data_IF_549779368511
#
_entry.id   IF_549779368511
#
_cell.length_a   1.000
_cell.length_b   1.000
_cell.length_c   1.000
_cell.angle_alpha   90.00
_cell.angle_beta   90.00
_cell.angle_gamma   90.00
#
_symmetry.space_group_name_H-M   'P 1'
#
loop_
_entity.id
_entity.type
_entity.pdbx_description
1 polymer ?
#
# COMPACT_ATOMS: atom_id res chain seq x y z
N UNK A 1 11.08 -4.34 -5.93
CA UNK A 1 12.01 -3.10 -6.10
C UNK A 1 13.32 -3.58 -7.39
N UNK A 2 13.46 -3.67 -8.53
CA UNK A 2 14.90 -3.72 -9.14
C UNK A 2 15.63 -2.46 -9.41
N UNK A 3 16.83 -2.74 -8.30
CA UNK A 3 17.86 -1.85 -8.83
C UNK A 3 18.83 -1.98 -9.76
N UNK A 4 19.04 -1.00 -10.46
CA UNK A 4 19.55 -1.51 -11.92
C UNK A 4 21.05 -0.56 -11.57
N UNK A 5 21.69 0.70 -11.08
CA UNK A 5 22.81 1.24 -10.46
C UNK A 5 22.30 2.08 -9.56
N UNK A 6 23.53 1.96 -8.56
CA UNK A 6 23.37 3.29 -7.66
C UNK A 6 24.33 3.69 -7.95
N UNK A 7 25.02 5.21 -7.92
CA UNK A 7 26.11 5.85 -7.68
C UNK A 7 25.86 7.13 -7.18
N UNK A 8 26.53 7.10 -5.69
CA UNK A 8 26.36 7.97 -4.84
C UNK A 8 27.31 8.96 -5.30
N UNK A 9 28.42 8.98 -5.62
CA UNK A 9 29.20 9.69 -6.08
C UNK A 9 28.53 10.71 -7.02
N UNK A 10 27.40 10.53 -7.98
CA UNK A 10 26.52 11.54 -9.19
C UNK A 10 25.70 11.43 -7.81
N UNK A 11 25.37 11.26 -6.61
CA UNK A 11 24.09 11.54 -6.11
C UNK A 11 22.36 10.29 -6.73
N UNK A 12 22.71 9.54 -7.79
CA UNK A 12 22.25 8.73 -8.24
C UNK A 12 21.71 7.33 -8.16
N UNK A 13 20.58 7.10 -8.12
CA UNK A 13 19.72 5.66 -8.26
C UNK A 13 19.17 5.34 -9.61
N UNK A 14 19.03 4.64 -10.28
CA UNK A 14 18.42 4.32 -10.91
C UNK A 14 17.56 2.85 -10.90
N UNK A 15 16.24 2.94 -11.48
CA UNK A 15 15.49 1.46 -10.64
C UNK A 15 14.31 1.54 -11.46
N UNK A 16 13.71 -0.18 -11.20
CA UNK A 16 12.41 -0.22 -11.88
C UNK A 16 11.65 -0.57 -10.66
N UNK A 17 10.73 0.15 -10.15
CA UNK A 17 9.83 -0.46 -9.47
C UNK A 17 8.53 -1.73 -9.76
N UNK A 18 8.23 -2.74 -8.95
CA UNK A 18 7.58 -4.07 -9.66
C UNK A 18 6.85 -4.78 -9.05
N UNK A 19 6.26 -3.67 -7.64
CA UNK A 19 5.15 -3.58 -7.33
C UNK A 19 4.88 -2.09 -6.49
N UNK A 20 3.45 -2.53 -6.30
CA UNK A 20 3.01 -0.80 -5.23
C UNK A 20 3.77 -0.87 -4.38
N UNK A 21 4.01 -1.79 -3.65
CA UNK A 21 4.49 -1.43 -2.22
C UNK A 21 6.03 -0.88 -3.16
N UNK A 22 6.73 -1.03 -3.60
CA UNK A 22 7.83 -0.48 -4.25
C UNK A 22 7.52 1.00 -4.68
N UNK A 23 6.10 1.40 -5.01
CA UNK A 23 6.11 2.86 -5.37
C UNK A 23 6.01 3.73 -3.97
N UNK A 24 5.54 2.83 -2.86
CA UNK A 24 5.15 3.51 -1.64
C UNK A 24 6.46 3.26 -1.28
N UNK A 25 7.47 2.83 -1.23
CA UNK A 25 8.53 3.10 -0.71
C UNK A 25 9.58 4.26 -1.61
N UNK A 26 9.34 4.02 -3.18
CA UNK A 26 9.85 5.57 -3.91
C UNK A 26 9.01 7.13 -3.15
N UNK A 27 7.54 6.74 -2.71
CA UNK A 27 7.44 7.90 -2.32
C UNK A 27 7.40 8.02 -0.67
N UNK A 28 8.06 7.02 -0.12
CA UNK A 28 8.83 7.43 0.76
C UNK A 28 10.50 8.08 0.75
N UNK A 29 10.82 7.78 -0.15
CA UNK A 29 12.54 8.23 -0.80
C UNK A 29 12.57 10.15 -1.59
N UNK A 30 11.44 10.03 -2.27
CA UNK A 30 11.30 11.33 -3.08
C UNK A 30 10.93 12.62 -2.67
N UNK A 31 12.38 13.06 -2.20
CA UNK A 31 11.55 14.79 -1.58
C UNK A 31 11.62 15.89 -2.45
N UNK A 32 10.63 16.77 -2.18
CA UNK A 32 11.40 18.38 -2.33
C UNK A 32 12.84 18.62 -2.88
N UNK A 33 13.02 19.00 -3.74
CA UNK A 33 14.41 19.67 -4.15
C UNK A 33 15.02 18.13 -4.88
N UNK A 34 14.41 17.23 -4.61
CA UNK A 34 15.18 16.12 -5.87
C UNK A 34 14.88 15.91 -7.19
N UNK A 35 15.63 15.52 -8.13
CA UNK A 35 15.64 15.22 -9.55
C UNK A 35 14.73 13.87 -9.82
N UNK A 36 14.08 13.81 -10.52
CA UNK A 36 13.62 12.37 -11.03
C UNK A 36 13.29 12.43 -12.92
N UNK A 37 14.08 11.43 -12.67
CA UNK A 37 13.59 11.39 -14.53
C UNK A 37 13.33 9.86 -14.97
N UNK A 38 12.25 10.09 -16.17
CA UNK A 38 11.67 8.99 -16.66
C UNK A 38 11.31 9.19 -18.24
N UNK A 39 11.09 8.12 -18.61
CA UNK A 39 10.15 8.35 -19.82
C UNK A 39 8.54 8.82 -19.35
N UNK A 40 8.37 10.13 -20.35
CA UNK A 40 6.68 10.45 -19.89
C UNK A 40 5.57 10.86 -21.29
N UNK A 41 5.16 10.86 -21.30
CA UNK A 41 3.86 11.79 -22.65
C UNK A 41 3.39 12.98 -22.23
N UNK A 42 3.91 14.06 -22.73
CA UNK A 42 3.67 15.31 -23.25
C UNK A 42 2.87 15.65 -24.42
N UNK A 43 2.17 16.54 -24.02
CA UNK A 43 0.87 16.79 -24.89
C UNK A 43 2.00 18.85 -25.74
N UNK A 44 2.05 18.52 -26.89
CA UNK A 44 3.25 19.00 -27.29
C UNK A 44 2.35 20.38 -28.39
N UNK A 45 1.96 21.88 -28.26
CA UNK A 45 0.82 22.33 -28.60
C UNK A 45 2.13 22.82 -29.54
N UNK A 46 1.60 22.46 -31.31
CA UNK A 46 2.53 23.19 -32.56
C UNK A 46 1.77 25.13 -32.63
N UNK A 47 2.62 25.95 -31.92
CA UNK A 47 2.59 26.96 -32.07
C UNK A 47 2.42 27.72 -33.92
N UNK A 48 2.05 26.80 -34.99
CA UNK A 48 2.13 27.65 -36.11
C UNK A 48 1.42 29.01 -36.13
N UNK A 49 1.81 29.72 -36.40
CA UNK A 49 1.66 31.01 -36.31
C UNK A 49 0.30 31.96 -37.68
N UNK A 50 0.07 30.79 -38.41
CA UNK A 50 -1.24 31.06 -39.40
C UNK A 50 -1.84 29.38 -39.73
N UNK A 51 -2.05 28.39 -38.91
CA UNK A 51 -3.21 27.01 -39.37
C UNK A 51 -4.30 27.54 -38.18
N UNK A 52 -5.15 26.65 -38.45
CA UNK A 52 -6.32 26.53 -37.60
C UNK A 52 -5.08 25.51 -36.24
N UNK A 53 -6.14 25.81 -35.11
CA UNK A 53 -5.47 24.83 -34.07
C UNK A 53 -5.94 23.13 -34.22
N UNK A 54 -4.54 22.58 -34.71
CA UNK A 54 -4.61 21.17 -34.41
C UNK A 54 -4.94 20.42 -33.28
N UNK A 55 -5.10 19.41 -33.09
CA UNK A 55 -5.36 18.91 -31.73
C UNK A 55 -3.90 18.45 -31.19
N UNK A 56 -4.03 18.64 -30.01
CA UNK A 56 -2.81 18.75 -29.45
C UNK A 56 -1.73 17.06 -29.74
N UNK A 57 -0.89 16.73 -30.29
CA UNK A 57 -0.49 15.30 -30.08
C UNK A 57 0.61 14.99 -28.94
N UNK A 58 -0.16 13.91 -28.37
CA UNK A 58 0.96 13.34 -27.35
C UNK A 58 2.40 12.84 -27.78
N UNK A 59 3.36 13.32 -27.16
CA UNK A 59 4.57 12.37 -27.65
C UNK A 59 5.33 11.96 -26.26
N UNK A 60 6.13 10.87 -27.10
CA UNK A 60 6.92 10.41 -25.29
C UNK A 60 8.31 10.80 -25.74
N UNK A 61 8.14 11.28 -24.57
CA UNK A 61 9.76 12.12 -24.10
C UNK A 61 10.36 11.70 -22.60
N UNK A 62 11.71 11.56 -22.81
CA UNK A 62 12.49 11.86 -21.55
C UNK A 62 12.68 13.10 -20.78
N UNK A 63 12.03 12.50 -19.42
CA UNK A 63 12.36 13.98 -18.68
C UNK A 63 12.50 13.96 -17.51
N UNK A 64 13.62 15.29 -17.17
CA UNK A 64 13.72 15.72 -15.76
C UNK A 64 13.27 16.83 -15.08
N UNK A 65 12.50 16.43 -13.89
CA UNK A 65 12.08 17.34 -13.42
C UNK A 65 11.90 17.06 -11.65
N UNK A 66 12.65 18.34 -11.32
CA UNK A 66 13.08 18.98 -10.32
C UNK A 66 11.72 19.23 -9.28
N UNK A 67 11.65 18.38 -8.40
CA UNK A 67 10.51 17.66 -7.32
C UNK A 67 10.26 18.55 -6.67
N UNK A 68 8.87 19.55 -6.68
CA UNK A 68 8.18 20.43 -5.46
C UNK A 68 6.96 19.39 -4.49
N UNK A 69 6.21 18.68 -5.33
CA UNK A 69 5.51 17.77 -4.67
C UNK A 69 5.62 16.26 -4.97
N UNK A 70 5.22 15.36 -4.32
CA UNK A 70 4.79 13.80 -4.23
C UNK A 70 3.90 13.45 -4.17
N UNK A 71 2.55 13.05 -4.37
CA UNK A 71 1.19 12.67 -4.01
C UNK A 71 1.08 10.88 -4.91
N UNK A 72 0.06 10.27 -3.68
CA UNK A 72 -0.25 9.01 -3.75
C UNK A 72 -1.75 9.16 -4.54
N UNK A 73 -1.45 8.74 -5.95
CA UNK A 73 -2.93 8.28 -6.35
C UNK A 73 -3.43 6.92 -6.23
N UNK A 74 -4.05 6.83 -5.65
CA UNK A 74 -4.58 5.66 -5.21
C UNK A 74 -5.88 4.95 -6.06
N UNK A 75 -6.43 6.10 -7.20
CA UNK A 75 -7.31 5.38 -8.16
C UNK A 75 -6.83 4.79 -9.12
N UNK A 76 -5.55 5.58 -9.39
CA UNK A 76 -4.81 4.52 -10.31
C UNK A 76 -3.51 3.87 -10.16
N UNK A 77 -3.40 3.60 -8.57
CA UNK A 77 -2.14 3.07 -8.27
C UNK A 77 -0.45 3.44 -8.82
N UNK A 78 -0.52 4.84 -9.01
CA UNK A 78 0.65 5.14 -9.47
C UNK A 78 1.01 6.59 -8.41
N UNK A 79 2.69 6.67 -8.36
CA UNK A 79 2.80 7.49 -8.10
C UNK A 79 2.86 9.04 -8.55
N UNK A 80 2.91 9.95 -8.13
CA UNK A 80 2.21 11.33 -8.98
C UNK A 80 3.53 12.59 -8.66
N UNK A 81 4.38 12.62 -9.53
CA UNK A 81 6.13 13.77 -9.45
C UNK A 81 5.75 14.62 -9.65
N UNK A 82 4.91 15.99 -9.23
CA UNK A 82 5.15 17.36 -9.95
C UNK A 82 5.90 18.25 -9.30
N UNK A 83 6.76 18.91 -10.84
CA UNK A 83 7.94 19.81 -10.35
C UNK A 83 7.76 20.85 -11.45
N UNK A 84 8.94 21.14 -11.69
CA UNK A 84 9.66 22.12 -13.04
C UNK A 84 10.62 21.04 -13.44
N UNK A 85 10.21 21.13 -14.91
CA UNK A 85 11.11 20.52 -15.83
C UNK A 85 12.88 21.31 -16.02
N UNK A 86 13.54 20.45 -15.28
CA UNK A 86 15.27 20.65 -15.33
C UNK A 86 15.90 19.60 -16.72
N UNK A 87 15.15 19.28 -16.95
CA UNK A 87 15.68 18.30 -18.32
C UNK A 87 15.09 17.97 -19.14
N UNK A 88 15.25 18.40 -20.63
CA UNK A 88 14.06 18.13 -21.69
C UNK A 88 14.84 17.51 -23.15
N UNK A 89 14.89 16.90 -24.14
CA UNK A 89 15.22 17.41 -25.17
C UNK A 89 15.02 18.80 -25.70
N UNK A 90 16.20 19.33 -26.42
CA UNK A 90 16.07 20.24 -26.60
C UNK A 90 15.05 21.42 -27.51
N UNK A 91 14.93 20.63 -28.83
CA UNK A 91 13.41 21.09 -29.50
C UNK A 91 12.34 20.93 -29.33
N UNK A 92 11.86 20.19 -28.45
CA UNK A 92 10.56 20.03 -27.76
C UNK A 92 9.95 21.21 -26.75
N UNK A 93 10.29 21.05 -25.59
CA UNK A 93 9.50 21.13 -24.62
C UNK A 93 10.47 22.60 -23.19
N UNK A 94 9.86 23.59 -23.24
CA UNK A 94 10.68 25.02 -22.79
C UNK A 94 11.22 23.94 -21.23
N UNK A 95 12.19 24.55 -20.61
CA UNK A 95 12.59 24.67 -19.42
C UNK A 95 12.15 25.24 -18.57
N UNK A 96 11.60 24.55 -17.36
CA UNK A 96 11.27 25.97 -16.40
C UNK A 96 9.42 25.36 -16.18
N UNK A 97 8.89 24.95 -17.06
CA UNK A 97 7.44 24.34 -17.07
C UNK A 97 7.29 23.89 -16.14
N UNK A 98 6.19 23.45 -15.96
CA UNK A 98 6.03 22.58 -14.78
C UNK A 98 5.31 21.11 -15.65
N UNK A 99 5.31 20.05 -14.51
CA UNK A 99 5.25 18.70 -15.24
C UNK A 99 4.86 17.81 -13.98
N UNK A 100 3.94 16.75 -14.61
CA UNK A 100 3.72 15.78 -13.49
C UNK A 100 4.39 14.34 -14.48
N UNK A 101 4.50 13.71 -13.75
CA UNK A 101 5.64 12.48 -14.00
C UNK A 101 4.55 11.85 -13.45
N UNK A 102 4.12 10.47 -13.92
CA UNK A 102 3.46 9.49 -13.45
C UNK A 102 4.44 8.00 -13.29
N UNK A 103 4.92 7.78 -12.12
CA UNK A 103 5.31 6.73 -11.72
C UNK A 103 4.28 5.53 -11.63
N UNK A 104 5.05 4.34 -12.41
CA UNK A 104 3.52 2.92 -12.41
C UNK A 104 4.84 1.97 -12.42
N UNK A 105 3.91 0.73 -12.11
CA UNK A 105 5.44 -0.35 -12.12
C UNK A 105 5.68 -0.51 -13.59
N UNK A 106 6.74 -1.60 -13.43
CA UNK A 106 7.56 -1.97 -14.40
C UNK A 106 7.96 -0.93 -15.17
N UNK A 107 8.16 0.63 -14.92
CA UNK A 107 8.37 1.62 -15.83
C UNK A 107 9.95 2.04 -14.74
N UNK A 108 10.78 2.28 -15.88
CA UNK A 108 12.18 2.87 -15.33
C UNK A 108 12.27 4.22 -14.67
N UNK A 109 12.79 4.49 -13.74
CA UNK A 109 13.11 6.20 -13.41
C UNK A 109 14.49 6.15 -12.81
N UNK A 110 15.21 7.16 -12.55
CA UNK A 110 15.96 7.49 -12.05
C UNK A 110 15.87 8.91 -11.18
N UNK A 111 16.39 8.67 -9.98
CA UNK A 111 15.88 9.33 -8.65
C UNK A 111 17.43 10.29 -8.31
N UNK A 112 18.12 11.81 -8.63
CA UNK A 112 18.87 11.84 -8.54
C UNK A 112 19.01 12.79 -6.97
N UNK A 113 20.14 12.82 -6.06
CA UNK A 113 19.40 13.46 -4.49
C UNK A 113 21.27 14.59 -4.09
N UNK A 114 21.10 15.60 -3.78
CA UNK A 114 22.06 16.24 -3.22
C UNK A 114 22.91 15.69 -2.39
N UNK A 115 22.31 14.70 -1.38
CA UNK A 115 22.46 13.93 -0.78
C UNK A 115 21.66 12.33 -0.23
N UNK A 116 22.32 11.13 -0.37
CA UNK A 116 21.52 9.94 0.00
C UNK A 116 22.00 10.02 1.37
N UNK A 117 21.18 9.67 2.30
CA UNK A 117 21.50 9.70 3.73
C UNK A 117 21.19 8.31 3.70
N UNK A 118 21.19 7.65 4.76
CA UNK A 118 21.82 6.16 5.38
C UNK A 118 20.34 5.58 4.90
N UNK A 119 19.41 6.22 5.66
CA UNK A 119 17.65 5.71 5.62
C UNK A 119 17.28 5.29 4.75
N UNK A 120 17.65 6.25 3.49
CA UNK A 120 17.17 6.10 1.84
C UNK A 120 17.93 4.39 1.49
N UNK A 121 19.15 4.92 1.83
CA UNK A 121 19.69 3.09 0.91
C UNK A 121 19.45 2.19 2.01
N UNK A 122 19.05 2.30 2.99
CA UNK A 122 18.68 1.07 3.98
C UNK A 122 16.81 0.70 3.64
N UNK A 123 16.35 1.45 3.22
CA UNK A 123 14.76 1.60 2.31
C UNK A 123 14.94 0.91 0.75
N UNK A 124 15.99 1.48 0.01
CA UNK A 124 16.15 0.91 -0.97
C UNK A 124 16.54 -0.75 -1.26
N UNK A 125 17.29 -0.96 -0.39
CA UNK A 125 18.07 -2.17 -0.15
C UNK A 125 16.68 -3.29 0.34
N UNK A 126 15.87 -3.00 1.69
CA UNK A 126 14.74 -3.78 1.74
C UNK A 126 13.96 -4.11 0.52
N UNK A 127 13.51 -2.59 0.09
CA UNK A 127 12.54 -2.86 -1.33
C UNK A 127 13.16 -3.70 -2.53
N UNK A 128 14.77 -3.89 -2.22
CA UNK A 128 15.11 -4.51 -3.22
C UNK A 128 14.71 -6.17 -3.10
N UNK A 129 14.92 -6.52 -1.87
CA UNK A 129 16.18 -7.81 -0.60
C UNK A 129 13.98 -8.61 -0.47
N UNK A 130 12.96 -7.83 -0.38
CA UNK A 130 11.56 -8.55 0.21
C UNK A 130 10.77 -8.15 -1.14
N UNK A 131 10.23 -8.74 -1.42
CA UNK A 131 8.54 -9.17 -1.63
C UNK A 131 7.73 -9.59 -0.83
N UNK A 132 7.57 -8.70 0.22
CA UNK A 132 6.75 -9.06 1.23
C UNK A 132 5.38 -9.39 0.93
N UNK A 133 5.22 -10.91 0.83
CA UNK A 133 4.00 -11.13 0.23
C UNK A 133 2.51 -10.63 0.65
N UNK A 134 2.04 -10.03 0.08
CA UNK A 134 0.47 -9.16 0.31
C UNK A 134 -0.31 -10.68 1.09
N UNK A 135 -1.13 -10.09 2.08
CA UNK A 135 -1.53 -10.86 2.88
C UNK A 135 -3.33 -10.76 2.83
N UNK A 136 -4.21 -11.83 1.85
CA UNK A 136 -5.58 -11.68 2.31
C UNK A 136 -6.41 -12.30 3.07
N UNK A 137 -6.89 -10.92 3.76
CA UNK A 137 -7.97 -11.15 5.13
C UNK A 137 -9.58 -11.56 4.42
N UNK A 138 -9.72 -11.96 4.63
CA UNK A 138 -11.34 -12.14 4.65
C UNK A 138 -12.02 -12.51 5.79
N UNK A 139 -12.79 -11.68 6.31
CA UNK A 139 -14.14 -11.55 7.12
C UNK A 139 -15.18 -11.76 7.02
N UNK A 140 -15.77 -12.54 7.37
CA UNK A 140 -17.19 -13.55 7.17
C UNK A 140 -17.82 -13.85 8.61
N UNK A 141 -19.29 -13.68 8.59
CA UNK A 141 -20.41 -14.13 9.18
C UNK A 141 -21.70 -14.17 8.99
N UNK A 142 -22.80 -13.83 9.34
CA UNK A 142 -24.20 -14.12 8.88
C UNK A 142 -24.47 -12.75 8.37
N UNK A 143 -23.90 -11.61 8.72
CA UNK A 143 -24.70 -10.07 7.65
C UNK A 143 -23.72 -9.61 6.74
N UNK A 144 -22.53 -10.56 6.21
CA UNK A 144 -21.64 -10.25 5.31
C UNK A 144 -20.72 -10.55 5.10
N UNK A 145 -19.45 -10.14 4.26
CA UNK A 145 -18.33 -10.80 3.89
C UNK A 145 -17.60 -9.35 3.91
N UNK A 146 -16.51 -9.07 4.07
CA UNK A 146 -15.68 -8.22 3.58
C UNK A 146 -13.76 -9.10 3.36
N UNK A 147 -13.10 -8.92 1.88
CA UNK A 147 -11.89 -9.49 1.71
C UNK A 147 -11.47 -8.20 1.15
N UNK A 148 -10.23 -8.29 2.14
CA UNK A 148 -9.11 -6.78 1.85
C UNK A 148 -7.92 -7.43 1.74
N UNK A 149 -6.97 -7.08 1.02
CA UNK A 149 -5.49 -7.14 0.65
C UNK A 149 -4.62 -6.01 1.91
N UNK A 150 -3.83 -7.31 2.68
CA UNK A 150 -2.69 -6.67 3.54
C UNK A 150 -1.27 -6.50 3.16
N UNK A 151 -0.80 -4.86 2.78
CA UNK A 151 0.38 -5.03 1.95
C UNK A 151 1.43 -4.08 2.94
N UNK A 152 2.56 -3.62 2.46
CA UNK A 152 2.95 -3.05 2.87
C UNK A 152 2.83 -1.19 3.57
N UNK A 153 2.19 -1.05 2.18
CA UNK A 153 1.43 0.47 2.40
C UNK A 153 0.15 0.55 2.60
N UNK A 154 -0.40 -0.40 3.05
CA UNK A 154 -1.60 -0.67 3.87
C UNK A 154 -2.61 -1.67 3.88
N UNK A 155 -3.66 -1.38 4.17
CA UNK A 155 -4.90 -2.39 3.93
C UNK A 155 -5.90 -1.78 3.11
N UNK A 156 -6.31 -2.94 1.37
CA UNK A 156 -6.95 -2.34 0.73
C UNK A 156 -7.94 -2.98 0.47
N UNK A 157 -9.27 -2.81 0.90
CA UNK A 157 -10.55 -2.99 0.31
C UNK A 157 -10.90 -3.56 -0.46
N UNK A 158 -10.83 -5.12 -1.46
CA UNK A 158 -11.19 -5.37 -2.39
C UNK A 158 -13.24 -5.45 -2.55
N UNK A 159 -13.43 -6.38 -1.57
CA UNK A 159 -15.10 -6.54 -2.22
C UNK A 159 -15.25 -6.52 -0.35
N UNK A 160 -16.67 -5.63 -0.32
CA UNK A 160 -17.68 -5.54 0.87
C UNK A 160 -18.84 -6.11 0.31
N UNK A 161 -19.95 -6.79 1.11
CA UNK A 161 -20.93 -7.11 0.82
C UNK A 161 -21.38 -7.50 2.21
N UNK A 162 -22.66 -6.93 2.12
CA UNK A 162 -23.88 -7.39 3.02
C UNK A 162 -24.62 -8.73 3.01
N UNK A 163 -24.96 -9.51 3.40
CA UNK A 163 -25.99 -10.87 3.16
C UNK A 163 -26.99 -11.03 4.12
N UNK A 164 -27.84 -10.79 3.67
CA UNK A 164 -29.25 -11.41 5.05
C UNK A 164 -29.65 -12.73 4.92
N UNK A 165 -29.26 -14.04 5.80
CA UNK A 165 -29.36 -15.22 6.19
C UNK A 165 -30.22 -15.10 6.61
N UNK A 166 -31.17 -16.16 6.16
CA UNK A 166 -32.87 -16.53 6.88
C UNK A 166 -32.10 -16.82 8.20
N UNK A 167 -33.23 -16.74 9.02
CA UNK A 167 -33.32 -17.01 10.72
C UNK A 167 -32.56 -18.38 10.99
N UNK A 168 -32.34 -18.76 12.19
CA UNK A 168 -32.10 -20.02 12.60
C UNK A 168 -33.47 -20.79 12.85
N UNK A 169 -34.71 -20.46 12.55
CA UNK A 169 -36.31 -20.99 12.65
C UNK A 169 -36.51 -22.07 11.26
N UNK A 170 -36.15 -21.40 10.81
CA UNK A 170 -36.36 -21.88 8.91
C UNK A 170 -34.70 -22.81 8.72
N UNK A 171 -34.15 -24.05 9.33
CA UNK A 171 -33.28 -24.75 9.06
C UNK A 171 -32.81 -25.06 7.46
N UNK A 172 -33.86 -25.76 7.15
CA UNK A 172 -33.84 -25.80 5.42
C UNK A 172 -32.98 -25.12 4.88
N UNK A 173 -34.18 -23.83 4.53
CA UNK A 173 -33.74 -22.81 4.23
C UNK A 173 -32.25 -21.93 3.87
N UNK A 174 -32.36 -22.02 5.39
CA UNK A 174 -30.98 -21.68 5.74
C UNK A 174 -29.91 -22.09 5.43
N UNK A 175 -30.09 -23.43 5.26
CA UNK A 175 -28.51 -24.66 4.63
C UNK A 175 -28.41 -24.29 3.40
N UNK A 176 -29.55 -24.21 2.56
CA UNK A 176 -29.85 -23.73 1.22
C UNK A 176 -29.01 -22.16 0.89
N UNK A 177 -29.61 -21.15 1.30
CA UNK A 177 -28.87 -19.91 1.59
C UNK A 177 -27.38 -20.30 2.02
N UNK A 178 -27.04 -20.41 2.74
CA UNK A 178 -25.48 -20.63 3.37
C UNK A 178 -24.54 -21.09 2.90
N UNK A 179 -24.72 -22.28 1.71
CA UNK A 179 -24.22 -22.82 0.56
C UNK A 179 -24.56 -21.93 -0.34
N UNK A 180 -25.18 -21.33 -1.24
CA UNK A 180 -25.10 -20.38 -1.86
C UNK A 180 -24.19 -19.09 -1.62
N UNK A 181 -24.44 -18.95 -0.10
CA UNK A 181 -23.36 -17.59 -0.09
C UNK A 181 -22.08 -18.29 0.43
N UNK A 182 -21.50 -19.71 0.58
CA UNK A 182 -20.19 -20.07 0.75
C UNK A 182 -19.69 -19.67 -0.56
N UNK A 183 -20.75 -20.18 -1.64
CA UNK A 183 -20.23 -20.80 -3.39
C UNK A 183 -19.82 -19.12 -3.53
N UNK A 184 -20.68 -18.01 -3.10
CA UNK A 184 -20.48 -16.54 -3.66
C UNK A 184 -18.93 -15.88 -3.04
N UNK A 185 -19.68 -16.07 -1.68
CA UNK A 185 -17.80 -15.53 -1.56
C UNK A 185 -16.63 -16.54 -1.25
N UNK A 186 -16.37 -17.91 -2.03
CA UNK A 186 -15.46 -19.02 -2.71
C UNK A 186 -15.21 -18.16 -3.87
N UNK A 187 -16.54 -17.63 -4.73
CA UNK A 187 -15.89 -16.89 -6.14
C UNK A 187 -15.36 -15.70 -6.01
N UNK A 188 -15.54 -14.82 -5.39
CA UNK A 188 -15.26 -13.63 -4.78
C UNK A 188 -13.83 -13.44 -4.09
N UNK A 189 -13.24 -14.47 -3.74
CA UNK A 189 -12.13 -14.99 -2.51
C UNK A 189 -10.86 -15.61 -3.72
N UNK A 190 -11.77 -16.31 -4.74
CA UNK A 190 -11.13 -16.66 -5.84
C UNK A 190 -10.47 -15.59 -6.67
N UNK A 191 -10.93 -14.78 -6.94
CA UNK A 191 -10.94 -13.53 -8.16
C UNK A 191 -9.54 -12.61 -7.51
N UNK A 192 -9.89 -12.37 -5.93
CA UNK A 192 -8.74 -12.23 -5.51
C UNK A 192 -7.56 -12.77 -5.29
N UNK A 193 -7.46 -13.95 -4.74
CA UNK A 193 -6.46 -14.96 -4.46
C UNK A 193 -5.81 -15.17 -6.42
N UNK A 194 -6.20 -14.85 -7.22
CA UNK A 194 -6.03 -15.71 -8.42
C UNK A 194 -4.82 -14.79 -9.12
N UNK A 195 -4.98 -13.22 -8.92
CA UNK A 195 -3.86 -12.16 -8.81
C UNK A 195 -2.69 -12.69 -8.34
N UNK A 196 -2.79 -12.73 -7.46
CA UNK A 196 -1.75 -12.83 -6.56
C UNK A 196 -1.21 -14.10 -5.73
N UNK A 197 -2.18 -15.05 -5.62
CA UNK A 197 -1.57 -16.31 -5.27
C UNK A 197 -1.13 -16.35 -3.60
N UNK A 198 -1.69 -15.33 -2.55
CA UNK A 198 -1.25 -15.05 -1.55
C UNK A 198 -1.66 -15.56 -0.24
N UNK A 199 -1.38 -16.05 1.10
CA UNK A 199 -1.47 -16.34 1.93
C UNK A 199 -3.17 -15.69 2.63
N UNK A 200 -3.74 -16.70 2.85
CA UNK A 200 -5.29 -16.07 3.64
C UNK A 200 -4.85 -16.56 4.78
N UNK A 201 -6.24 -15.34 5.78
CA UNK A 201 -6.33 -15.34 6.86
C UNK A 201 -7.74 -15.17 6.64
N UNK A 202 -8.60 -16.25 7.54
CA UNK A 202 -10.15 -16.12 8.00
C UNK A 202 -9.96 -15.70 9.09
N UNK A 203 -11.24 -14.62 8.98
CA UNK A 203 -12.13 -13.70 10.67
C UNK A 203 -13.52 -13.91 10.07
N UNK A 204 -14.21 -14.04 11.45
CA UNK A 204 -14.96 -13.82 11.69
C UNK A 204 -15.92 -13.87 12.83
N UNK A 205 -17.07 -13.48 12.97
CA UNK A 205 -17.87 -13.56 14.45
C UNK A 205 -18.51 -14.94 14.25
N UNK A 206 -18.15 -15.99 15.65
CA UNK A 206 -19.66 -17.09 15.26
C UNK A 206 -18.91 -18.42 14.90
N UNK A 207 -19.76 -19.30 14.21
CA UNK A 207 -18.98 -20.37 13.67
C UNK A 207 -19.33 -20.54 12.14
N UNK A 208 -19.54 -19.35 11.81
CA UNK A 208 -19.87 -19.55 9.82
C UNK A 208 -18.53 -19.70 9.29
N UNK A 209 -17.41 -18.39 9.50
CA UNK A 209 -16.09 -19.04 9.14
C UNK A 209 -16.08 -20.19 9.29
N UNK A 210 -15.86 -21.13 10.06
CA UNK A 210 -15.38 -22.53 10.33
C UNK A 210 -15.75 -23.37 9.40
N UNK A 211 -17.37 -23.34 8.66
CA UNK A 211 -17.91 -23.80 8.01
C UNK A 211 -17.23 -23.50 6.69
N UNK A 212 -17.49 -22.54 6.08
CA UNK A 212 -16.78 -21.45 5.00
C UNK A 212 -15.45 -22.25 4.88
N UNK A 213 -14.77 -22.08 5.67
CA UNK A 213 -13.41 -22.91 5.26
C UNK A 213 -13.64 -24.38 4.85
N UNK A 214 -14.40 -25.22 5.67
CA UNK A 214 -14.63 -26.47 5.61
C UNK A 214 -15.08 -26.33 4.03
N UNK A 215 -16.07 -25.59 3.64
CA UNK A 215 -16.22 -25.52 2.14
C UNK A 215 -15.58 -25.24 1.21
N UNK A 216 -14.13 -25.10 1.68
CA UNK A 216 -13.12 -24.65 0.63
C UNK A 216 -12.30 -25.60 0.79
N UNK A 217 -12.20 -26.18 1.66
CA UNK A 217 -11.38 -27.70 1.56
C UNK A 217 -12.00 -28.50 0.80
N UNK A 218 -13.22 -28.76 0.85
CA UNK A 218 -13.99 -29.53 -0.34
C UNK A 218 -14.42 -29.42 -1.97
N UNK A 219 -14.30 -27.82 -2.43
CA UNK A 219 -14.40 -27.35 -3.10
C UNK A 219 -13.19 -26.73 -4.15
N UNK A 220 -12.32 -26.03 -3.27
CA UNK A 220 -11.48 -25.43 -3.96
C UNK A 220 -9.85 -25.54 -2.83
N UNK A 221 -9.25 -26.66 -3.02
CA UNK A 221 -8.04 -27.03 -2.17
C UNK A 221 -7.18 -26.66 -2.24
N UNK A 222 -6.87 -26.04 -3.49
CA UNK A 222 -5.75 -24.96 -3.75
C UNK A 222 -5.92 -23.98 -3.18
N UNK A 223 -7.38 -23.23 -2.69
CA UNK A 223 -7.38 -22.04 -1.88
C UNK A 223 -7.17 -22.40 -0.59
N UNK A 224 -7.47 -23.57 -0.30
CA UNK A 224 -7.68 -24.02 1.57
C UNK A 224 -6.32 -24.23 1.74
N UNK A 225 -5.17 -24.56 0.75
CA UNK A 225 -3.89 -24.89 1.25
C UNK A 225 -3.02 -23.05 1.52
N UNK A 226 -3.66 -22.39 0.78
CA UNK A 226 -3.51 -20.88 1.24
C UNK A 226 -4.09 -20.67 2.64
N UNK A 227 -5.06 -20.84 3.22
CA UNK A 227 -5.33 -20.21 4.14
C UNK A 227 -4.70 -20.58 5.55
N UNK A 228 -4.07 -19.74 6.18
CA UNK A 228 -2.55 -19.97 6.89
C UNK A 228 -3.49 -19.94 8.59
N UNK A 229 -4.57 -19.33 9.09
CA UNK A 229 -5.27 -19.03 9.77
C UNK A 229 -6.53 -18.80 9.79
N UNK A 230 -7.08 -19.22 10.91
CA UNK A 230 -8.40 -18.90 10.90
C UNK A 230 -8.87 -18.30 12.14
N UNK A 231 -9.76 -17.11 13.01
CA UNK A 231 -9.69 -16.42 14.01
C UNK A 231 -11.17 -15.81 14.24
N UNK A 232 -11.13 -15.64 15.31
CA UNK A 232 -12.55 -15.20 16.12
C UNK A 232 -12.37 -13.81 16.29
N UNK A 233 -13.40 -12.59 15.38
CA UNK A 233 -12.89 -11.23 16.05
C UNK A 233 -14.32 -10.61 16.77
N UNK A 234 -14.74 -10.00 16.98
CA UNK A 234 -15.99 -9.35 17.61
C UNK A 234 -16.51 -8.78 17.06
N UNK A 235 -16.47 -7.96 15.49
CA UNK A 235 -16.82 -7.15 14.49
C UNK A 235 -16.79 -8.05 13.57
N UNK A 236 -18.03 -7.61 12.82
CA UNK A 236 -17.99 -8.19 10.66
C UNK A 236 -17.34 -7.12 10.51
N UNK A 237 -17.33 -8.47 9.00
CA UNK A 237 -16.62 -7.26 8.07
C UNK A 237 -15.25 -6.04 8.45
N UNK A 238 -15.51 -5.24 7.55
CA UNK A 238 -13.90 -4.49 7.84
C UNK A 238 -13.77 -4.03 9.30
N UNK A 239 -14.57 -3.81 9.92
CA UNK A 239 -14.71 -3.67 11.20
C UNK A 239 -13.79 -4.56 11.87
N UNK A 240 -13.81 -5.81 11.40
CA UNK A 240 -13.77 -7.08 12.30
C UNK A 240 -11.78 -7.36 11.64
N UNK A 241 -11.77 -7.04 10.20
CA UNK A 241 -10.44 -6.67 10.13
C UNK A 241 -9.53 -6.09 11.00
N UNK A 242 -10.08 -4.70 10.65
CA UNK A 242 -9.63 -3.26 11.66
C UNK A 242 -8.93 -4.13 13.19
N UNK A 243 -10.09 -4.77 13.72
CA UNK A 243 -10.17 -5.45 15.82
C UNK A 243 -8.64 -6.12 15.50
N UNK A 244 -8.70 -7.16 14.16
CA UNK A 244 -7.55 -8.22 14.09
C UNK A 244 -6.37 -7.47 14.18
N UNK A 245 -6.34 -6.42 13.36
CA UNK A 245 -4.90 -6.19 13.19
C UNK A 245 -4.45 -4.89 14.60
N UNK A 246 -5.57 -4.30 15.20
CA UNK A 246 -5.06 -3.83 16.73
C UNK A 246 -4.18 -4.78 17.42
N UNK A 247 -5.94 -6.17 17.52
CA UNK A 247 -5.48 -6.51 18.92
C UNK A 247 -4.50 -7.38 18.64
N UNK A 248 -3.59 -7.56 17.44
CA UNK A 248 -2.05 -8.65 17.06
C UNK A 248 -2.62 -9.62 17.15
N UNK A 249 -3.91 -10.12 16.80
CA UNK A 249 -4.36 -11.44 16.80
C UNK A 249 -3.81 -12.11 15.18
N UNK A 250 -3.46 -10.98 14.31
CA UNK A 250 -2.20 -11.28 12.94
C UNK A 250 -1.17 -11.47 13.15
N UNK A 251 -0.59 -11.50 14.15
CA UNK A 251 0.84 -11.28 14.69
C UNK A 251 1.68 -12.40 13.78
N UNK A 252 1.18 -14.05 14.18
CA UNK A 252 2.16 -14.35 13.59
C UNK A 252 2.11 -15.01 12.32
N UNK A 253 0.84 -14.27 12.36
CA UNK A 253 0.88 -14.41 10.21
C UNK A 253 1.22 -13.41 9.58
N UNK A 254 1.41 -12.37 10.15
CA UNK A 254 2.15 -10.92 9.69
C UNK A 254 3.58 -11.02 9.82
N UNK A 255 4.19 -11.58 10.76
CA UNK A 255 5.04 -11.31 11.86
C UNK A 255 6.46 -10.77 10.50
N UNK A 256 6.09 -10.54 8.85
CA UNK A 256 6.30 -9.65 8.02
C UNK A 256 6.25 -8.17 7.57
N UNK A 257 4.95 -7.99 8.13
CA UNK A 257 4.01 -6.68 7.43
C UNK A 257 4.39 -5.49 8.38
N UNK A 258 5.33 -4.59 7.83
CA UNK A 258 5.47 -3.25 9.05
C UNK A 258 4.13 -2.73 9.74
N UNK A 259 2.89 -2.75 9.25
CA UNK A 259 1.51 -2.34 9.13
C UNK A 259 1.04 -2.44 10.90
N UNK A 260 1.59 -4.04 11.18
CA UNK A 260 1.27 -4.83 12.59
C UNK A 260 2.63 -3.81 13.44
N UNK A 261 3.67 -3.79 12.82
CA UNK A 261 4.97 -3.08 13.69
C UNK A 261 4.29 -1.60 14.44
N UNK A 262 3.95 -1.32 13.22
CA UNK A 262 3.83 0.19 13.58
C UNK A 262 2.18 0.29 14.10
N UNK A 263 1.48 -0.17 14.15
CA UNK A 263 0.04 -0.73 14.96
C UNK A 263 0.47 -0.39 15.84
N UNK A 264 0.79 -1.84 16.53
CA UNK A 264 1.74 -2.44 18.12
C UNK A 264 2.11 -0.72 18.45
N UNK A 265 3.09 0.05 18.06
CA UNK A 265 4.03 1.05 18.56
C UNK A 265 2.65 1.83 18.84
N UNK A 266 1.92 2.36 18.08
CA UNK A 266 1.00 3.24 18.49
C UNK A 266 -0.03 2.68 19.47
N UNK A 267 -0.43 1.48 19.63
CA UNK A 267 -0.88 0.73 20.48
C UNK A 267 -0.37 0.83 22.30
N UNK A 268 0.61 0.59 21.71
CA UNK A 268 1.91 0.77 23.30
C UNK A 268 1.82 2.18 23.44
N UNK A 269 2.32 3.14 22.75
CA UNK A 269 1.80 4.66 23.23
C UNK A 269 0.85 4.83 23.81
N UNK A 270 -0.61 4.53 22.97
CA UNK A 270 -1.44 4.70 24.10
C UNK A 270 -2.17 4.23 25.51
N UNK A 271 -1.24 2.75 25.50
CA UNK A 271 -1.56 2.10 26.71
C UNK A 271 -0.61 2.71 27.68
N UNK A 272 0.69 3.57 27.45
CA UNK A 272 1.34 3.87 28.63
C UNK A 272 0.89 5.73 28.96
N UNK A 273 0.09 5.56 27.39
CA UNK A 273 -0.64 7.36 27.97
C UNK A 273 -1.45 7.00 29.20
N UNK A 274 -2.61 5.93 28.89
CA UNK A 274 -3.63 5.59 29.78
C UNK A 274 -2.93 5.25 31.35
N UNK A 275 -2.08 4.80 31.13
CA UNK A 275 -1.61 4.31 32.58
C UNK A 275 -0.55 5.45 32.82
N UNK A 276 -0.48 6.30 32.53
CA UNK A 276 0.20 7.61 33.19
C UNK A 276 1.82 7.07 33.41
N UNK A 277 2.64 6.68 32.07
CA UNK A 277 3.63 6.00 32.07
C UNK A 277 4.43 7.03 31.28
N UNK A 278 5.75 7.24 31.28
CA UNK A 278 6.27 8.06 30.62
C UNK A 278 6.58 8.14 28.93
N UNK A 279 5.96 9.30 28.45
CA UNK A 279 5.66 9.51 26.87
C UNK A 279 5.69 10.73 26.60
N UNK A 280 6.33 11.06 25.76
CA UNK A 280 6.42 12.37 25.14
C UNK A 280 5.87 12.51 23.82
N UNK A 281 4.78 13.34 23.83
CA UNK A 281 3.87 13.64 22.82
C UNK A 281 4.21 15.46 22.30
N UNK A 282 4.00 15.71 20.57
CA UNK A 282 3.77 16.79 20.22
C UNK A 282 5.69 17.14 19.90
N UNK A 283 6.05 18.08 18.98
CA UNK A 283 6.66 18.44 18.79
C UNK A 283 7.71 19.04 19.45
N UNK A 284 7.34 20.18 20.36
CA UNK A 284 8.73 20.43 21.68
C UNK A 284 8.64 19.50 22.68
N UNK A 285 8.13 18.15 23.13
CA UNK A 285 8.43 17.49 24.26
C UNK A 285 9.02 16.28 23.94
N UNK A 286 9.04 16.27 22.77
CA UNK A 286 9.76 15.02 21.97
C UNK A 286 11.11 15.76 21.28
N UNK A 287 11.07 17.29 21.14
CA UNK A 287 12.58 17.57 21.04
C UNK A 287 13.16 17.67 22.39
N UNK A 288 12.52 18.05 23.61
CA UNK A 288 13.36 17.90 24.87
C UNK A 288 13.85 16.81 25.44
N UNK A 289 13.23 15.79 25.40
CA UNK A 289 13.41 14.58 25.10
C UNK A 289 14.55 13.71 24.46
N UNK A 290 14.52 14.38 23.33
CA UNK A 290 15.58 13.94 22.22
C UNK A 290 16.93 14.81 22.71
N UNK A 291 16.85 15.86 23.41
CA UNK A 291 18.03 16.91 23.65
C UNK A 291 18.42 15.99 25.83
N UNK A 292 17.65 15.31 25.59
CA UNK A 292 18.21 14.61 27.20
C UNK A 292 18.65 13.09 26.63
N UNK A 293 18.69 12.71 25.12
CA UNK A 293 18.67 11.43 25.20
C UNK A 293 17.98 10.07 25.64
N UNK A 294 16.29 10.61 26.31
CA UNK A 294 15.40 9.98 26.49
C UNK A 294 14.54 9.26 25.77
N UNK A 295 14.48 9.46 24.66
CA UNK A 295 13.59 8.61 23.37
C UNK A 295 14.45 6.99 22.91
N UNK A 296 13.65 5.60 23.53
CA UNK A 296 13.78 4.74 23.42
C UNK A 296 13.39 4.32 22.05
N UNK A 297 11.96 4.86 21.47
CA UNK A 297 11.04 4.54 20.58
C UNK A 297 10.45 5.32 19.93
N UNK A 298 10.72 6.37 18.60
CA UNK A 298 10.65 7.42 18.12
C UNK A 298 8.93 6.88 16.83
N UNK A 299 7.97 7.15 17.14
CA UNK A 299 6.88 7.35 16.53
C UNK A 299 6.27 8.56 15.74
N UNK A 300 6.77 9.12 14.67
CA UNK A 300 6.50 10.07 13.89
C UNK A 300 5.55 9.99 12.20
N UNK A 301 4.27 10.61 11.91
CA UNK A 301 4.33 10.41 10.47
C UNK A 301 4.94 10.99 9.46
N UNK A 302 4.74 10.03 8.26
CA UNK A 302 5.43 10.06 7.18
C UNK A 302 5.65 12.26 6.78
N UNK A 303 4.23 12.50 6.95
CA UNK A 303 4.10 14.22 6.67
C UNK A 303 5.79 14.93 7.25
N UNK A 304 5.41 14.64 8.75
CA UNK A 304 6.23 15.44 9.24
C UNK A 304 7.82 14.92 9.06
N UNK A 305 8.49 14.07 8.66
CA UNK A 305 9.62 12.84 8.20
C UNK A 305 10.10 13.72 6.75
N UNK A 306 9.07 14.18 6.00
CA UNK A 306 9.69 15.27 4.76
C UNK A 306 9.47 16.80 5.35
#
# INVERSE_FOLDING_TARGET
MKILEINLKKGMAKLIPESLDDLWHLYNIIYPNDEVYMQTTREIKQTIEYSRPQKPRRVSVFLGVKVQRVSWDKTLNRLRVHGIICHAPEDLIGLGSHHTLNVTVNKPLTIVKQKWHKHHLERLERASQTTAPAIIILSIDDEGYCIATLRQYGLEVKVEESVMLPSKRQAGRREEALKAFYKKVLNSLNEVWKEEKNKIVVLGVGFIKNGFVEYVRDKAPEIAKSIIDVKSVNNSGLAGIKEALRSGILVKALEHVRIVEETKAVEEILERLGKNQPVAYGLEEVKLANSYGAIEKLVITDIRLR
#
